data_IF_797298726908
#
_entry.id   IF_797298726908
#
_cell.length_a   1.000
_cell.length_b   1.000
_cell.length_c   1.000
_cell.angle_alpha   90.00
_cell.angle_beta   90.00
_cell.angle_gamma   90.00
#
_symmetry.space_group_name_H-M   'P 1'
#
loop_
_entity.id
_entity.type
_entity.pdbx_description
1 polymer ?
#
# COMPACT_ATOMS: atom_id res chain seq x y z
N UNK A 1 -14.69 -11.50 -10.77
CA UNK A 1 -15.91 -11.62 -10.11
C UNK A 1 -17.08 -12.15 -10.27
N UNK A 2 -17.38 -13.12 -10.81
CA UNK A 2 -18.21 -13.42 -11.15
C UNK A 2 -18.17 -15.02 -10.22
N UNK A 3 -17.67 -15.81 -9.40
CA UNK A 3 -17.37 -16.52 -8.14
C UNK A 3 -17.82 -15.66 -7.52
N UNK A 4 -18.00 -13.97 -6.92
CA UNK A 4 -18.14 -13.46 -5.79
C UNK A 4 -19.80 -13.13 -6.36
N UNK A 5 -20.31 -12.40 -7.56
CA UNK A 5 -21.62 -12.16 -7.58
C UNK A 5 -22.30 -13.56 -7.60
N UNK A 6 -22.04 -14.70 -7.97
CA UNK A 6 -22.58 -16.10 -7.05
C UNK A 6 -22.95 -16.25 -5.77
N UNK A 7 -21.88 -15.98 -5.14
CA UNK A 7 -21.56 -15.94 -3.59
C UNK A 7 -23.12 -14.92 -3.23
N UNK A 8 -22.68 -13.82 -3.36
CA UNK A 8 -24.17 -11.92 -3.55
C UNK A 8 -25.82 -13.41 -3.38
N UNK A 9 -25.61 -13.81 -4.53
CA UNK A 9 -26.41 -14.24 -5.09
C UNK A 9 -27.47 -15.32 -3.79
N UNK A 10 -26.63 -16.46 -3.44
CA UNK A 10 -26.43 -17.27 -2.80
C UNK A 10 -26.29 -17.45 -1.25
N UNK A 11 -25.75 -16.58 -0.69
CA UNK A 11 -25.20 -16.55 0.51
C UNK A 11 -26.25 -15.62 1.44
N UNK A 12 -26.11 -16.13 2.16
CA UNK A 12 -27.92 -15.31 3.45
C UNK A 12 -26.72 -14.44 4.34
N UNK A 13 -25.58 -14.66 5.06
CA UNK A 13 -24.70 -14.15 5.75
C UNK A 13 -24.11 -12.66 5.26
N UNK A 14 -23.68 -11.89 5.93
CA UNK A 14 -22.95 -10.81 5.50
C UNK A 14 -21.75 -11.24 5.09
N UNK A 15 -21.32 -10.60 3.27
CA UNK A 15 -20.22 -10.79 2.72
C UNK A 15 -18.86 -9.72 2.58
N UNK A 16 -18.15 -10.04 3.04
CA UNK A 16 -17.13 -9.06 2.74
C UNK A 16 -16.49 -9.20 1.14
N UNK A 17 -16.14 -7.96 0.36
CA UNK A 17 -15.44 -8.69 -1.00
C UNK A 17 -13.62 -8.14 -0.52
N UNK A 18 -12.98 -9.22 -0.95
CA UNK A 18 -11.76 -9.31 -1.07
C UNK A 18 -11.31 -9.49 -2.42
N UNK A 19 -10.86 -8.62 -3.03
CA UNK A 19 -10.09 -8.06 -4.92
C UNK A 19 -9.05 -7.10 -4.36
N UNK A 20 -8.70 -6.98 -5.83
CA UNK A 20 -7.50 -6.02 -6.25
C UNK A 20 -8.78 -4.55 -6.19
N UNK A 21 -8.73 -3.67 -5.05
CA UNK A 21 -9.05 -2.81 -4.94
C UNK A 21 -7.68 -1.44 -4.27
N UNK A 22 -7.29 -1.08 -5.66
CA UNK A 22 -6.04 -0.29 -5.85
C UNK A 22 -6.27 1.26 -6.08
N UNK A 23 -7.30 2.20 -6.42
CA UNK A 23 -7.56 3.12 -6.66
C UNK A 23 -9.43 3.02 -5.91
N UNK A 24 -9.85 4.12 -6.05
CA UNK A 24 -11.15 5.17 -5.54
C UNK A 24 -12.01 4.30 -6.64
N UNK A 25 -11.75 4.52 -8.30
CA UNK A 25 -12.32 4.41 -8.82
C UNK A 25 -12.94 2.55 -8.84
N UNK A 26 -11.78 1.65 -8.24
CA UNK A 26 -11.75 0.18 -7.84
C UNK A 26 -12.77 -0.12 -6.91
N UNK A 27 -12.90 0.53 -5.94
CA UNK A 27 -13.64 0.88 -4.66
C UNK A 27 -15.06 1.27 -5.35
N UNK A 28 -15.45 2.34 -6.33
CA UNK A 28 -16.88 2.54 -6.68
C UNK A 28 -17.45 1.61 -8.17
N UNK A 29 -16.77 1.21 -8.31
CA UNK A 29 -16.84 -0.04 -9.12
C UNK A 29 -17.29 -0.87 -8.58
N UNK A 30 -16.86 -1.48 -7.43
CA UNK A 30 -17.21 -2.99 -6.56
C UNK A 30 -18.54 -2.70 -5.72
N UNK A 31 -18.71 -1.41 -5.50
CA UNK A 31 -19.94 -0.40 -4.65
C UNK A 31 -21.18 -0.65 -5.89
N UNK A 32 -21.20 -0.17 -6.65
CA UNK A 32 -21.57 -0.09 -8.09
C UNK A 32 -22.64 -1.25 -8.27
N UNK A 33 -21.28 -2.23 -8.34
CA UNK A 33 -21.56 -4.01 -8.61
C UNK A 33 -22.10 -4.58 -7.62
N UNK A 34 -21.78 -4.12 -6.38
CA UNK A 34 -22.66 -4.89 -5.14
C UNK A 34 -22.85 -4.08 -4.34
N UNK A 35 -24.20 -3.66 -4.33
CA UNK A 35 -24.75 -2.44 -3.64
C UNK A 35 -25.02 -2.89 -2.45
N UNK A 36 -25.25 -4.23 -1.95
CA UNK A 36 -25.93 -4.86 -1.11
C UNK A 36 -24.40 -5.31 -0.35
N UNK A 37 -23.27 -5.36 -0.57
CA UNK A 37 -22.03 -5.41 -0.01
C UNK A 37 -21.63 -3.98 0.77
N UNK A 38 -21.43 -3.87 2.07
CA UNK A 38 -21.28 -2.87 2.76
C UNK A 38 -19.73 -3.32 3.41
N UNK A 39 -19.13 -4.07 3.27
CA UNK A 39 -17.62 -4.67 3.90
C UNK A 39 -16.34 -5.18 2.45
N UNK A 40 -15.66 -4.27 2.48
CA UNK A 40 -14.02 -4.31 1.72
C UNK A 40 -13.15 -4.69 2.78
N UNK A 41 -12.42 -5.59 1.86
CA UNK A 41 -11.08 -5.72 2.46
C UNK A 41 -10.21 -5.76 1.57
N UNK A 42 -9.09 -4.68 1.68
CA UNK A 42 -8.03 -3.68 0.80
C UNK A 42 -6.29 -4.31 1.70
N UNK A 43 -5.50 -5.06 0.56
CA UNK A 43 -4.35 -5.68 1.23
C UNK A 43 -3.37 -4.39 0.11
N UNK A 44 -2.85 -5.31 -0.77
CA UNK A 44 -1.59 -4.28 -1.58
C UNK A 44 -1.95 -3.41 -2.12
N UNK A 45 -3.36 -2.84 -1.91
CA UNK A 45 -3.60 -1.47 -2.52
C UNK A 45 -3.23 -0.64 -1.03
N UNK A 46 -3.18 -0.90 -0.03
CA UNK A 46 -2.95 0.44 1.00
C UNK A 46 -1.06 -0.12 1.24
N UNK A 47 -0.91 -0.93 1.03
CA UNK A 47 1.18 -1.30 0.58
C UNK A 47 1.31 0.03 -0.39
N UNK A 48 0.58 -0.07 -1.37
CA UNK A 48 0.77 0.44 -2.74
C UNK A 48 0.53 2.70 -2.26
N UNK A 49 -0.62 2.48 -1.86
CA UNK A 49 -1.41 3.68 -1.39
C UNK A 49 -1.62 3.73 0.12
N UNK A 50 -0.90 4.37 1.08
CA UNK A 50 -1.60 4.10 2.38
C UNK A 50 -2.29 5.42 2.85
N UNK A 51 -2.91 6.32 1.98
CA UNK A 51 -4.16 7.16 1.93
C UNK A 51 -5.21 6.74 0.84
N UNK A 52 -5.43 5.67 0.69
CA UNK A 52 -6.62 5.19 0.04
C UNK A 52 -8.09 5.08 0.79
N UNK A 53 -7.78 4.43 1.90
CA UNK A 53 -9.12 4.51 2.57
C UNK A 53 -9.30 6.04 3.01
N UNK A 54 -8.78 6.85 3.03
CA UNK A 54 -9.13 8.25 3.41
C UNK A 54 -9.16 9.04 1.61
N UNK A 55 -9.01 8.91 0.41
CA UNK A 55 -9.55 8.81 -0.31
C UNK A 55 -10.46 8.59 -0.66
N UNK A 56 -11.00 7.25 -0.66
CA UNK A 56 -12.12 6.69 -0.82
C UNK A 56 -13.63 7.61 0.17
N UNK A 57 -12.88 8.16 0.85
CA UNK A 57 -13.87 8.99 1.91
C UNK A 57 -13.65 10.58 1.87
N UNK A 58 -12.87 10.71 0.51
CA UNK A 58 -13.01 12.42 0.11
C UNK A 58 -12.19 12.86 0.67
N UNK A 59 -11.01 12.20 1.52
CA UNK A 59 -10.08 13.28 1.78
C UNK A 59 -8.91 13.45 0.71
N UNK A 60 -7.88 14.15 0.80
CA UNK A 60 -7.09 14.49 -0.13
C UNK A 60 -5.93 13.19 -0.35
N UNK A 61 -5.14 13.26 -0.86
CA UNK A 61 -4.20 11.97 -1.40
C UNK A 61 -2.97 12.29 -0.43
N UNK A 62 -2.29 11.51 0.40
CA UNK A 62 -1.28 11.80 1.90
C UNK A 62 -0.01 12.91 0.56
N UNK A 63 0.06 13.66 1.22
CA UNK A 63 1.23 14.21 0.96
C UNK A 63 2.77 13.51 1.79
N UNK A 64 3.91 14.20 0.78
CA UNK A 64 5.21 13.50 0.75
C UNK A 64 5.56 13.23 2.43
N UNK A 65 4.98 14.63 3.03
CA UNK A 65 5.48 14.56 4.64
C UNK A 65 4.73 13.21 5.34
N UNK A 66 3.40 12.84 4.72
CA UNK A 66 2.48 12.21 5.92
C UNK A 66 3.17 10.70 5.27
N UNK A 67 3.50 10.50 3.78
CA UNK A 67 4.14 9.25 3.45
C UNK A 67 5.59 8.75 4.07
N UNK A 68 6.26 10.17 4.40
CA UNK A 68 7.53 9.92 4.75
C UNK A 68 7.57 9.57 6.69
N UNK A 69 6.24 9.69 7.25
CA UNK A 69 5.85 9.61 8.71
C UNK A 69 5.88 8.26 9.06
N UNK A 70 4.79 7.93 7.70
CA UNK A 70 4.26 6.20 7.73
C UNK A 70 5.28 5.85 7.44
N UNK A 71 6.24 5.99 6.37
CA UNK A 71 7.63 4.92 5.91
C UNK A 71 8.66 4.99 7.22
N UNK A 72 8.79 6.22 8.45
CA UNK A 72 9.55 6.00 9.24
C UNK A 72 9.16 5.20 10.82
N UNK A 73 8.09 5.42 11.01
CA UNK A 73 7.59 4.64 11.72
C UNK A 73 7.64 3.14 11.48
N UNK A 74 7.25 2.36 10.23
CA UNK A 74 7.29 1.02 9.91
C UNK A 74 9.03 0.63 9.92
N UNK A 75 9.95 1.96 9.88
CA UNK A 75 11.43 1.70 9.83
C UNK A 75 12.03 1.39 11.32
N UNK A 76 11.51 2.08 11.93
CA UNK A 76 11.38 2.14 13.60
C UNK A 76 11.13 1.22 13.90
N UNK A 77 9.75 0.65 14.01
CA UNK A 77 8.88 -0.63 14.54
C UNK A 77 10.14 -1.76 13.79
N UNK A 78 10.42 -2.09 12.51
CA UNK A 78 11.46 -2.99 11.85
C UNK A 78 12.85 -3.12 12.72
N UNK A 79 13.10 -2.22 13.07
CA UNK A 79 14.66 -1.33 13.90
C UNK A 79 14.34 -2.01 15.26
N UNK A 80 13.05 -2.00 15.98
CA UNK A 80 13.12 -2.08 17.06
C UNK A 80 12.70 -4.11 17.10
N UNK A 81 12.20 -4.36 16.12
CA UNK A 81 12.10 -6.23 16.04
C UNK A 81 13.55 -6.61 15.74
N UNK A 82 14.14 -6.10 14.80
CA UNK A 82 15.82 -6.76 14.10
C UNK A 82 17.01 -6.44 14.58
N UNK A 83 17.72 -7.29 14.52
CA UNK A 83 19.16 -6.76 15.40
C UNK A 83 19.75 -6.08 14.43
N UNK A 84 19.85 -6.11 12.80
CA UNK A 84 20.50 -6.30 11.87
C UNK A 84 20.14 -4.89 10.84
N UNK A 85 20.71 -4.21 10.17
CA UNK A 85 20.37 -2.75 9.07
C UNK A 85 19.62 -4.20 7.76
N UNK A 86 20.45 -4.88 7.82
CA UNK A 86 19.71 -5.67 5.98
C UNK A 86 18.66 -6.35 6.81
N UNK A 87 18.31 -6.71 7.87
CA UNK A 87 16.91 -7.29 7.92
C UNK A 87 15.60 -6.10 7.61
N UNK A 88 16.10 -5.12 8.25
CA UNK A 88 15.00 -3.70 8.38
C UNK A 88 15.63 -3.53 6.69
N UNK A 89 16.28 -3.38 6.22
CA UNK A 89 16.13 -3.03 4.87
C UNK A 89 15.07 -3.99 3.70
N UNK A 90 15.89 -5.34 4.03
CA UNK A 90 15.18 -6.01 3.47
C UNK A 90 13.65 -6.01 3.13
N UNK A 91 13.00 -5.89 4.87
CA UNK A 91 12.09 -5.83 4.49
C UNK A 91 11.29 -4.45 4.15
N UNK A 92 12.03 -3.34 4.21
CA UNK A 92 11.59 -2.21 3.45
C UNK A 92 11.78 -1.80 2.35
N UNK A 93 12.57 -3.18 1.23
CA UNK A 93 12.24 -3.16 -0.18
C UNK A 93 10.87 -3.85 -0.87
N UNK A 94 10.27 -5.03 -0.19
CA UNK A 94 8.82 -5.41 -0.03
C UNK A 94 8.01 -4.39 -0.21
N UNK A 95 8.32 -3.04 0.89
CA UNK A 95 7.04 -1.90 0.99
C UNK A 95 7.49 -1.22 0.01
N UNK A 96 8.48 -0.63 -0.41
CA UNK A 96 8.78 0.30 -1.55
C UNK A 96 8.36 -0.24 -3.21
N UNK A 97 8.41 -2.26 -2.88
CA UNK A 97 8.08 -2.47 -4.29
C UNK A 97 6.93 -2.37 -4.96
N UNK A 98 5.97 -2.19 -4.05
CA UNK A 98 4.45 -1.13 -3.62
C UNK A 98 4.40 0.10 -3.60
N UNK A 99 4.89 0.72 -2.77
CA UNK A 99 4.69 2.24 -2.65
C UNK A 99 5.55 3.21 -3.35
N UNK A 100 6.21 2.77 -4.33
CA UNK A 100 7.00 3.22 -5.36
C UNK A 100 5.80 3.53 -6.63
N UNK A 101 4.77 3.10 -6.93
CA UNK A 101 3.56 3.85 -7.63
C UNK A 101 3.09 5.07 -7.43
N UNK A 102 3.31 5.57 -5.99
CA UNK A 102 2.57 6.71 -5.74
C UNK A 102 3.83 8.17 -6.34
N UNK A 103 4.85 7.42 -6.80
CA UNK A 103 6.16 8.30 -7.40
C UNK A 103 6.66 7.84 -8.62
N UNK A 104 5.82 7.83 -9.89
CA UNK A 104 5.78 7.42 -11.40
C UNK A 104 7.07 7.70 -11.78
N UNK A 105 7.37 9.11 -11.49
CA UNK A 105 9.09 9.74 -12.02
C UNK A 105 10.31 9.25 -11.09
N UNK A 106 10.19 8.50 -10.29
CA UNK A 106 11.31 7.96 -9.62
C UNK A 106 11.34 6.45 -9.79
N UNK A 107 10.84 5.61 -10.62
CA UNK A 107 10.79 4.28 -10.79
C UNK A 107 12.11 3.56 -10.57
N UNK A 108 12.92 4.45 -10.71
CA UNK A 108 14.82 3.92 -11.74
C UNK A 108 15.18 3.70 -10.03
N UNK A 109 14.48 4.46 -8.87
CA UNK A 109 14.86 4.47 -7.56
C UNK A 109 15.00 3.12 -6.96
N UNK A 110 13.77 2.18 -7.33
CA UNK A 110 13.12 1.14 -6.71
C UNK A 110 14.31 0.12 -6.93
N UNK A 111 15.35 -0.06 -8.14
CA UNK A 111 15.90 -0.87 -9.02
C UNK A 111 17.20 -1.01 -8.09
N UNK A 112 17.52 0.45 -7.41
CA UNK A 112 19.05 0.61 -6.78
C UNK A 112 18.14 0.49 -5.26
N UNK A 113 17.28 0.57 -4.39
CA UNK A 113 16.96 0.06 -3.35
C UNK A 113 16.80 -1.39 -2.91
N UNK A 114 16.35 -2.09 -4.34
CA UNK A 114 16.25 -3.43 -4.46
C UNK A 114 17.56 -3.74 -4.63
N UNK A 115 18.84 -2.84 -4.31
CA UNK A 115 20.50 -3.42 -4.21
C UNK A 115 21.15 -3.20 -3.37
N UNK A 116 20.26 -2.32 -2.58
CA UNK A 116 20.69 -1.92 -1.55
C UNK A 116 20.86 -3.06 -0.42
N UNK A 117 21.76 -2.93 0.36
CA UNK A 117 21.72 -3.85 1.59
C UNK A 117 22.49 -3.38 3.10
N UNK A 118 22.58 -1.48 2.86
CA UNK A 118 22.63 -0.94 4.38
C UNK A 118 22.06 0.11 4.59
N UNK A 119 21.89 0.85 5.84
CA UNK A 119 20.57 1.62 6.17
C UNK A 119 21.22 3.21 5.26
N UNK A 120 22.58 3.39 5.15
CA UNK A 120 22.83 4.78 4.92
C UNK A 120 22.56 4.97 3.51
N UNK A 121 22.76 3.99 2.91
CA UNK A 121 22.62 3.90 1.28
C UNK A 121 21.10 4.06 1.06
N UNK A 122 20.21 3.15 1.75
CA UNK A 122 18.76 3.03 1.75
C UNK A 122 18.40 4.33 2.28
N UNK A 123 18.72 5.00 3.00
CA UNK A 123 18.33 6.44 3.55
C UNK A 123 18.48 7.53 2.59
N UNK A 124 19.60 7.45 1.58
CA UNK A 124 19.78 8.30 0.94
C UNK A 124 18.63 8.30 -0.46
N UNK A 125 18.39 7.03 -0.91
CA UNK A 125 17.53 6.58 -1.85
C UNK A 125 16.17 6.98 -1.92
N UNK A 126 15.74 6.56 -0.19
CA UNK A 126 14.36 7.29 0.14
C UNK A 126 14.57 8.57 -0.01
N UNK A 127 15.17 9.39 0.58
CA UNK A 127 15.46 11.04 0.28
C UNK A 127 15.35 11.33 -0.84
N UNK A 128 16.18 10.84 -1.88
CA UNK A 128 15.68 11.75 -3.62
C UNK A 128 14.12 10.77 -4.16
N UNK A 129 13.57 9.99 -3.03
CA UNK A 129 12.19 9.84 -3.58
C UNK A 129 11.10 10.66 -3.36
N UNK A 130 11.62 11.20 -1.91
CA UNK A 130 10.52 11.84 -0.40
C UNK A 130 10.93 13.44 -0.88
N UNK A 131 11.97 13.96 -1.55
CA UNK A 131 12.07 15.29 -2.11
C UNK A 131 11.61 15.89 -2.94
#
# INVERSE_FOLDING_TARGET
LDAFAYAVEMIRVPLCYNGDINTVEDYERIHTLFPTVDRVMIGRGLLADPGLIGEIKGNHKPTKQQIRAFHDEIVQGYTDIFSGDKDVVGHMKELWFYLIRLFPDKSDCLKKIQKCHDMVEYRLLVQQILS
#
